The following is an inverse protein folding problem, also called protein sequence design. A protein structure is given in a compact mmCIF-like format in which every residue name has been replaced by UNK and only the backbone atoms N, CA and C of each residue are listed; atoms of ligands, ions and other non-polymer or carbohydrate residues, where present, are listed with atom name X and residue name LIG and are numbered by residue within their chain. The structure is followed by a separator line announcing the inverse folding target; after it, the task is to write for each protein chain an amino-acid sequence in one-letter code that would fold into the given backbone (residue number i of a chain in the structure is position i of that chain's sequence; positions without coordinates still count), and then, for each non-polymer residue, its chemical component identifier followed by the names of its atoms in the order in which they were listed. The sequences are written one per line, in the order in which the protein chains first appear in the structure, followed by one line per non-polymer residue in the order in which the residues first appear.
data_IF_424866139340
#
_entry.id   IF_424866139340
#
_cell.length_a   1.000
_cell.length_b   1.000
_cell.length_c   1.000
_cell.angle_alpha   90.00
_cell.angle_beta   90.00
_cell.angle_gamma   90.00
#
_symmetry.space_group_name_H-M   'P 1'
#
loop_
_entity.id
_entity.type
_entity.pdbx_description
1 polymer ?
#
# COMPACT_ATOMS: atom_id res chain seq x y z
N UNK A 1 -18.51 34.78 14.48
CA UNK A 1 -17.35 34.31 13.68
C UNK A 1 -18.43 34.18 12.85
N UNK A 2 -18.00 34.39 11.34
CA UNK A 2 -18.16 34.03 10.51
C UNK A 2 -18.34 32.12 10.11
N UNK A 3 -18.96 31.51 9.50
CA UNK A 3 -18.87 30.11 9.27
C UNK A 3 -17.77 30.01 7.93
N UNK A 4 -16.76 29.80 8.02
CA UNK A 4 -16.49 28.98 6.94
C UNK A 4 -17.41 28.33 5.74
N UNK A 5 -17.84 28.20 5.45
CA UNK A 5 -18.52 26.97 4.22
C UNK A 5 -17.79 26.55 3.24
N UNK A 6 -17.20 25.47 3.84
CA UNK A 6 -16.63 24.58 3.19
C UNK A 6 -17.06 23.80 2.04
N UNK A 7 -16.15 24.93 0.82
CA UNK A 7 -17.07 24.33 -0.24
C UNK A 7 -16.31 23.10 -0.69
N UNK A 8 -17.83 22.05 -0.94
CA UNK A 8 -17.17 20.76 -1.70
C UNK A 8 -17.23 21.01 -2.95
N UNK A 9 -16.04 20.83 -3.30
CA UNK A 9 -15.59 20.75 -4.94
C UNK A 9 -16.11 19.80 -5.15
N UNK A 10 -16.57 19.53 -6.63
CA UNK A 10 -17.35 18.54 -7.12
C UNK A 10 -16.37 17.99 -7.68
N UNK A 11 -16.67 16.80 -7.47
CA UNK A 11 -15.45 15.54 -8.45
C UNK A 11 -15.14 15.63 -9.58
N UNK A 12 -13.97 15.32 -9.73
CA UNK A 12 -13.92 15.08 -11.49
C UNK A 12 -14.35 14.38 -12.22
N UNK A 13 -15.07 15.10 -13.36
CA UNK A 13 -15.92 14.25 -14.49
C UNK A 13 -15.18 12.60 -14.57
N UNK A 14 -16.55 11.58 -14.53
CA UNK A 14 -15.74 10.76 -14.63
C UNK A 14 -15.39 9.77 -13.37
N UNK A 15 -15.20 10.12 -12.08
CA UNK A 15 -14.50 9.69 -10.98
C UNK A 15 -15.97 8.98 -10.49
N UNK A 16 -16.79 9.01 -10.73
CA UNK A 16 -17.98 8.16 -9.78
C UNK A 16 -17.68 6.52 -10.75
N UNK A 17 -17.52 6.85 -11.77
CA UNK A 17 -17.38 5.87 -12.82
C UNK A 17 -16.23 5.03 -12.94
N UNK A 18 -15.22 5.49 -12.53
CA UNK A 18 -13.80 5.39 -12.66
C UNK A 18 -13.71 4.42 -11.03
N UNK A 19 -14.14 4.67 -10.16
CA UNK A 19 -14.28 4.10 -8.69
C UNK A 19 -15.32 2.68 -9.08
N UNK A 20 -16.32 3.07 -9.50
CA UNK A 20 -17.23 2.11 -9.99
C UNK A 20 -16.36 0.88 -10.53
N UNK A 21 -15.70 0.86 -11.75
CA UNK A 21 -15.22 0.03 -12.36
C UNK A 21 -14.09 -0.53 -11.59
N UNK A 22 -13.21 0.28 -11.34
CA UNK A 22 -12.47 -0.20 -10.29
C UNK A 22 -12.70 -0.98 -9.17
N UNK A 23 -13.78 -0.78 -8.40
CA UNK A 23 -14.34 -1.96 -7.83
C UNK A 23 -14.69 -3.56 -8.14
N UNK A 24 -15.53 -3.16 -9.50
CA UNK A 24 -15.64 -4.24 -9.99
C UNK A 24 -14.62 -5.21 -10.60
N UNK A 25 -13.46 -4.69 -10.87
CA UNK A 25 -12.68 -5.47 -11.42
C UNK A 25 -11.02 -5.39 -10.75
N UNK A 26 -11.47 -5.21 -9.46
CA UNK A 26 -10.22 -5.61 -8.48
C UNK A 26 -10.50 -5.67 -6.86
N UNK A 27 -11.53 -5.37 -6.44
CA UNK A 27 -11.68 -5.21 -5.39
C UNK A 27 -12.35 -6.76 -5.16
N UNK A 28 -11.49 -7.41 -3.91
CA UNK A 28 -11.52 -9.11 -3.32
C UNK A 28 -11.02 -9.72 -4.21
N UNK A 29 -10.05 -9.10 -5.05
CA UNK A 29 -9.41 -9.95 -6.18
C UNK A 29 -8.01 -10.63 -5.83
N UNK A 30 -7.15 -11.86 -6.48
CA UNK A 30 -6.13 -11.47 -6.53
C UNK A 30 -5.66 -10.93 -7.37
N UNK A 31 -4.62 -9.83 -7.08
CA UNK A 31 -3.85 -8.59 -8.10
C UNK A 31 -2.38 -9.27 -7.91
N UNK A 32 -1.34 -8.92 -8.60
CA UNK A 32 0.13 -8.29 -8.38
C UNK A 32 0.33 -7.02 -8.44
N UNK A 33 1.19 -5.92 -7.51
CA UNK A 33 1.07 -4.83 -7.37
C UNK A 33 2.86 -4.73 -7.71
N UNK A 34 3.19 -4.15 -8.48
CA UNK A 34 4.84 -3.56 -8.51
C UNK A 34 4.80 -2.20 -8.11
N UNK A 35 5.29 -2.02 -6.93
CA UNK A 35 5.92 -0.75 -6.14
C UNK A 35 6.54 0.00 -7.51
N UNK A 36 6.83 1.20 -7.10
CA UNK A 36 7.99 1.90 -8.23
C UNK A 36 7.77 2.93 -7.30
N UNK A 37 7.45 3.31 -6.58
CA UNK A 37 7.85 4.61 -5.23
C UNK A 37 6.32 4.55 -4.16
N UNK A 38 7.06 5.90 -3.60
CA UNK A 38 5.92 6.30 -2.34
C UNK A 38 5.77 7.50 -1.92
N UNK A 39 4.44 7.97 -2.19
CA UNK A 39 4.44 9.54 -1.73
C UNK A 39 4.59 10.01 -0.51
N UNK A 40 4.85 11.51 0.36
CA UNK A 40 4.71 11.87 1.21
C UNK A 40 3.79 11.18 2.32
N UNK A 41 2.32 10.85 1.80
CA UNK A 41 1.65 10.60 2.76
C UNK A 41 1.42 8.92 2.84
N UNK A 42 2.55 8.01 2.12
CA UNK A 42 2.85 6.59 2.78
C UNK A 42 1.66 5.58 1.48
N UNK A 43 1.52 6.36 0.60
CA UNK A 43 0.93 5.79 -0.72
C UNK A 43 1.74 5.07 -1.54
N UNK A 44 1.28 3.78 -1.83
CA UNK A 44 2.64 3.64 -2.79
C UNK A 44 2.00 3.53 -4.71
N UNK A 45 3.09 4.12 -5.01
CA UNK A 45 2.98 4.64 -6.62
C UNK A 45 3.26 2.88 -7.19
N UNK A 46 2.68 2.79 -8.04
CA UNK A 46 3.13 1.61 -8.98
C UNK A 46 2.04 1.00 -9.56
N UNK A 47 2.18 -0.20 -10.75
CA UNK A 47 1.31 -0.75 -11.24
C UNK A 47 0.42 -2.14 -10.49
N UNK A 48 -0.69 -2.39 -11.10
CA UNK A 48 -1.50 -2.68 -10.64
C UNK A 48 -1.53 -4.06 -12.00
N UNK A 49 -1.58 -5.21 -11.65
CA UNK A 49 -1.87 -6.11 -12.88
C UNK A 49 -3.03 -7.22 -12.24
N UNK A 50 -3.81 -8.03 -13.02
CA UNK A 50 -4.87 -8.94 -12.60
C UNK A 50 -3.93 -10.41 -12.66
N UNK A 51 -4.90 -11.29 -11.75
CA UNK A 51 -4.02 -12.86 -12.58
C UNK A 51 -3.78 -13.29 -13.77
N UNK A 52 -4.52 -13.10 -14.42
CA UNK A 52 -5.47 -12.74 -15.89
C UNK A 52 -4.07 -12.08 -16.70
N UNK A 53 -3.83 -11.70 -15.95
CA UNK A 53 -1.83 -10.50 -17.22
C UNK A 53 -2.90 -9.20 -17.52
N UNK A 54 -4.60 -9.02 -16.72
CA UNK A 54 -4.97 -7.26 -17.49
C UNK A 54 -4.30 -6.20 -16.57
N UNK A 55 -3.55 -5.26 -17.31
CA UNK A 55 -2.96 -4.37 -16.72
C UNK A 55 -4.11 -3.29 -15.86
N UNK A 56 -3.97 -2.51 -14.49
CA UNK A 56 -5.52 -2.07 -14.48
C UNK A 56 -5.23 -0.41 -15.05
N UNK A 57 -4.52 -0.06 -15.37
CA UNK A 57 -4.01 1.15 -15.85
C UNK A 57 -4.53 1.05 -17.64
N UNK A 58 -4.19 -0.03 -18.35
CA UNK A 58 -4.68 -0.12 -19.02
C UNK A 58 -6.22 0.06 -19.71
N UNK A 59 -6.77 -1.17 -18.42
CA UNK A 59 -8.59 -1.46 -18.41
C UNK A 59 -8.95 0.19 -18.54
N UNK A 60 -8.46 1.13 -17.43
CA UNK A 60 -9.19 2.13 -17.19
C UNK A 60 -8.90 2.89 -18.45
N UNK A 61 -7.88 3.29 -18.81
CA UNK A 61 -7.29 4.11 -19.89
C UNK A 61 -9.07 3.70 -21.28
N UNK A 62 -8.35 2.44 -22.02
CA UNK A 62 -9.43 1.57 -22.48
C UNK A 62 -10.79 2.16 -22.54
N UNK A 63 -11.38 1.63 -20.67
CA UNK A 63 -12.54 2.39 -20.60
C UNK A 63 -12.74 4.13 -21.18
N UNK A 64 -12.00 4.96 -21.07
CA UNK A 64 -12.30 6.40 -21.03
C UNK A 64 -12.25 6.67 -19.98
N UNK A 65 -11.59 6.05 -18.65
CA UNK A 65 -12.33 6.18 -17.19
C UNK A 65 -10.85 7.03 -16.80
N UNK A 66 -9.71 6.90 -17.56
CA UNK A 66 -8.40 7.87 -16.89
C UNK A 66 -7.62 8.11 -18.39
N UNK A 67 -6.78 9.24 -17.70
CA UNK A 67 -5.53 9.21 -18.79
C UNK A 67 -4.32 9.15 -18.87
N UNK A 68 -3.49 9.05 -19.67
CA UNK A 68 -1.77 8.63 -19.74
C UNK A 68 -1.40 9.35 -18.95
N UNK A 69 -0.75 9.54 -18.14
CA UNK A 69 0.24 10.45 -17.47
C UNK A 69 1.77 10.39 -17.85
N UNK A 70 2.27 11.16 -17.88
CA UNK A 70 3.89 11.43 -18.34
C UNK A 70 5.10 10.37 -17.36
N UNK A 71 4.33 10.19 -16.29
CA UNK A 71 4.99 8.96 -15.33
C UNK A 71 4.85 7.72 -16.15
N UNK A 72 3.79 7.63 -17.09
CA UNK A 72 3.78 6.16 -17.68
C UNK A 72 4.86 6.07 -19.31
N UNK A 73 5.66 7.00 -19.52
CA UNK A 73 6.82 7.24 -20.08
C UNK A 73 7.72 6.02 -19.67
N UNK A 74 8.29 5.12 -20.72
CA UNK A 74 9.17 4.02 -20.53
C UNK A 74 8.28 3.01 -19.40
N UNK A 75 6.77 3.08 -19.23
CA UNK A 75 5.61 1.72 -19.16
C UNK A 75 6.59 0.30 -20.28
N UNK A 76 6.23 -0.40 -19.92
CA UNK A 76 6.57 -1.43 -20.94
C UNK A 76 5.32 -1.60 -21.42
N UNK A 77 3.50 -1.14 -21.71
CA UNK A 77 2.94 -1.04 -21.88
C UNK A 77 2.40 0.23 -22.43
N UNK A 78 3.55 0.74 -22.26
CA UNK A 78 3.57 2.67 -22.42
C UNK A 78 2.57 2.65 -23.87
N UNK A 79 2.82 2.17 -25.47
CA UNK A 79 2.18 2.05 -26.59
C UNK A 79 0.27 1.56 -26.44
N UNK A 80 1.17 0.27 -25.84
CA UNK A 80 -0.58 0.41 -25.24
C UNK A 80 -1.80 1.30 -24.82
N UNK A 81 -1.30 1.78 -23.71
CA UNK A 81 -2.06 2.96 -23.47
C UNK A 81 -2.47 4.50 -24.00
N UNK A 82 -1.13 4.88 -24.87
CA UNK A 82 -1.08 6.09 -25.84
C UNK A 82 -2.53 5.61 -26.85
N UNK A 83 -2.29 4.47 -27.74
CA UNK A 83 -3.36 3.98 -28.11
C UNK A 83 -4.85 4.10 -27.89
N UNK A 84 -4.78 3.25 -26.84
CA UNK A 84 -6.30 3.31 -26.18
C UNK A 84 -6.78 4.76 -26.17
N UNK A 85 -5.91 5.29 -25.44
CA UNK A 85 -6.22 6.84 -24.87
C UNK A 85 -6.93 7.58 -25.95
N UNK A 86 -5.37 7.66 -27.56
CA UNK A 86 -5.84 8.05 -28.74
C UNK A 86 -7.67 7.68 -29.15
N UNK A 87 -7.88 6.31 -29.11
CA UNK A 87 -8.89 5.60 -29.61
C UNK A 87 -10.00 6.41 -28.74
N UNK A 88 -10.38 6.57 -27.04
CA UNK A 88 -11.04 7.18 -25.87
C UNK A 88 -11.25 8.60 -26.92
N UNK A 89 -10.30 9.35 -27.22
CA UNK A 89 -9.96 10.32 -27.83
C UNK A 89 -11.03 10.99 -29.17
N UNK A 90 -10.84 9.93 -29.98
CA UNK A 90 -11.35 9.70 -31.70
C UNK A 90 -12.83 9.93 -31.03
N UNK A 91 -13.28 8.84 -30.16
CA UNK A 91 -14.74 8.46 -29.95
C UNK A 91 -15.40 9.21 -28.95
N UNK A 92 -14.37 10.21 -28.43
CA UNK A 92 -15.14 10.84 -27.21
C UNK A 92 -15.79 10.27 -26.06
N UNK A 93 -14.95 9.22 -25.57
CA UNK A 93 -15.59 8.09 -24.89
C UNK A 93 -14.87 8.58 -23.45
N UNK A 94 -15.83 8.82 -22.31
CA UNK A 94 -15.71 8.87 -20.94
C UNK A 94 -15.26 10.07 -20.68
N UNK A 95 -13.86 10.72 -20.07
CA UNK A 95 -13.23 11.83 -19.73
C UNK A 95 -12.92 12.62 -20.91
N UNK A 96 -12.88 12.06 -22.13
CA UNK A 96 -12.88 12.70 -23.39
C UNK A 96 -13.89 13.34 -24.33
N UNK A 97 -15.20 13.05 -23.45
CA UNK A 97 -16.60 13.54 -24.22
C UNK A 97 -16.51 14.71 -24.54
N UNK A 98 -15.99 15.67 -23.52
CA UNK A 98 -15.61 17.12 -24.27
C UNK A 98 -14.60 17.72 -24.38
N UNK A 99 -13.82 16.79 -25.35
CA UNK A 99 -12.29 17.04 -25.84
C UNK A 99 -12.15 18.04 -26.92
N UNK A 100 -11.64 18.92 -26.71
CA UNK A 100 -11.59 20.43 -28.09
C UNK A 100 -10.06 20.03 -28.45
N UNK A 101 -10.36 19.85 -29.73
CA UNK A 101 -8.99 20.04 -30.29
C UNK A 101 -7.76 21.05 -29.98
N UNK A 102 -6.93 20.69 -30.08
CA UNK A 102 -5.95 21.79 -29.36
C UNK A 102 -5.45 22.56 -30.98
N UNK A 103 -5.99 24.06 -30.39
CA UNK A 103 -5.81 24.95 -31.59
C UNK A 103 -4.16 25.15 -32.02
N UNK A 104 -3.75 25.41 -33.18
CA UNK A 104 -2.24 25.50 -33.91
C UNK A 104 -0.92 26.40 -33.43
N UNK A 105 -2.11 27.30 -32.38
CA UNK A 105 -1.38 28.21 -31.10
C UNK A 105 -0.33 27.49 -29.83
N UNK A 106 -1.55 26.15 -30.04
CA UNK A 106 -1.21 25.78 -28.70
C UNK A 106 -0.41 24.18 -29.08
N UNK A 107 -0.26 24.01 -30.17
CA UNK A 107 0.64 23.10 -30.64
C UNK A 107 2.11 23.65 -30.61
N UNK A 108 2.57 24.77 -30.98
CA UNK A 108 3.63 25.65 -30.28
C UNK A 108 3.84 25.64 -29.22
N UNK A 109 3.32 25.61 -27.96
CA UNK A 109 3.79 25.51 -26.63
C UNK A 109 4.04 24.25 -26.51
N UNK A 110 3.64 23.33 -26.85
CA UNK A 110 3.76 21.56 -26.51
C UNK A 110 5.22 20.69 -26.92
N UNK A 111 5.97 21.67 -28.25
CA UNK A 111 6.54 21.38 -28.90
C UNK A 111 7.95 20.92 -28.40
N UNK A 112 7.83 21.64 -26.76
CA UNK A 112 9.38 21.70 -26.27
C UNK A 112 9.27 20.21 -25.39
N UNK A 113 8.03 19.57 -25.51
CA UNK A 113 8.35 17.72 -24.72
C UNK A 113 8.97 17.00 -25.82
N UNK A 114 10.07 17.19 -25.48
CA UNK A 114 11.29 16.18 -26.47
C UNK A 114 10.61 14.61 -25.69
N UNK A 115 9.88 13.75 -26.60
CA UNK A 115 9.14 12.37 -26.32
C UNK A 115 10.54 11.98 -26.65
N UNK A 116 11.57 11.17 -25.53
CA UNK A 116 12.90 10.69 -26.00
C UNK A 116 12.08 9.73 -26.44
N UNK A 117 12.84 9.52 -27.32
CA UNK A 117 13.05 7.93 -28.83
C UNK A 117 13.72 6.99 -27.89
N UNK A 118 12.71 6.20 -26.51
CA UNK A 118 13.34 5.27 -26.05
C UNK A 118 13.48 3.84 -26.52
N UNK A 119 15.00 3.31 -27.11
CA UNK A 119 15.15 2.47 -27.65
C UNK A 119 14.29 1.02 -26.78
N UNK A 120 14.08 0.16 -27.63
CA UNK A 120 12.83 -1.17 -26.71
C UNK A 120 13.42 -1.21 -25.69
N UNK A 121 13.20 -1.66 -24.10
CA UNK A 121 13.14 -2.36 -22.99
C UNK A 121 12.34 -3.83 -23.91
N UNK A 122 13.31 -5.07 -24.28
CA UNK A 122 12.08 -6.17 -24.90
C UNK A 122 12.36 -6.49 -23.58
N UNK A 123 11.01 -6.54 -23.35
CA UNK A 123 10.40 -7.20 -21.87
C UNK A 123 8.93 -7.15 -22.18
N UNK A 124 8.62 -8.80 -22.67
CA UNK A 124 7.47 -9.06 -23.28
C UNK A 124 6.16 -8.62 -22.46
N UNK A 125 4.84 -7.73 -23.34
CA UNK A 125 3.73 -8.07 -22.70
C UNK A 125 4.08 -9.46 -21.74
N UNK A 126 3.37 -9.30 -20.66
CA UNK A 126 2.86 -10.02 -19.93
C UNK A 126 3.08 -11.39 -19.32
N UNK A 127 3.92 -11.83 -19.16
CA UNK A 127 3.88 -12.70 -17.96
C UNK A 127 4.96 -12.25 -16.89
N UNK A 128 4.51 -11.92 -15.77
CA UNK A 128 4.85 -11.75 -14.72
C UNK A 128 5.80 -13.22 -14.37
N UNK A 129 7.51 -13.09 -14.65
CA UNK A 129 8.40 -14.28 -14.03
C UNK A 129 8.02 -14.29 -12.56
N UNK A 130 7.22 -15.23 -11.27
CA UNK A 130 6.80 -14.64 -10.43
C UNK A 130 8.30 -15.60 -9.90
N UNK A 131 9.59 -16.30 -10.53
CA UNK A 131 11.01 -16.11 -9.96
C UNK A 131 11.78 -15.22 -10.20
N UNK A 132 11.22 -14.14 -10.56
CA UNK A 132 12.06 -12.96 -10.88
C UNK A 132 12.21 -12.63 -9.21
N UNK A 133 13.96 -12.33 -8.85
CA UNK A 133 14.46 -11.71 -7.93
C UNK A 133 13.75 -10.44 -7.05
N UNK A 134 13.48 -9.91 -7.89
CA UNK A 134 12.84 -8.32 -7.84
C UNK A 134 11.10 -8.64 -6.99
N UNK A 135 10.80 -9.68 -7.24
CA UNK A 135 9.22 -10.19 -6.65
C UNK A 135 9.91 -10.67 -5.34
N UNK A 136 9.31 -10.39 -4.25
CA UNK A 136 9.34 -11.24 -3.12
C UNK A 136 7.61 -11.51 -2.59
N UNK A 137 7.76 -12.59 -2.10
CA UNK A 137 6.41 -13.31 -1.45
C UNK A 137 6.09 -12.38 -0.61
N UNK A 138 4.71 -12.15 -0.14
CA UNK A 138 4.41 -11.65 0.87
C UNK A 138 3.20 -12.10 1.53
N UNK A 139 2.87 -11.76 2.51
CA UNK A 139 1.61 -12.27 3.78
C UNK A 139 0.90 -10.80 3.77
N UNK A 140 0.26 -10.68 4.14
CA UNK A 140 -0.63 -9.44 4.41
C UNK A 140 -1.08 -9.71 5.83
N UNK A 141 -0.60 -8.99 6.95
CA UNK A 141 -1.03 -8.87 8.13
C UNK A 141 -1.53 -8.04 8.61
N UNK A 142 -2.11 -6.91 8.49
CA UNK A 142 -2.52 -5.58 8.85
C UNK A 142 -2.96 -4.79 7.91
N UNK A 143 -3.96 -4.30 8.09
CA UNK A 143 -4.68 -3.38 7.00
C UNK A 143 -5.52 -2.08 7.70
N UNK A 144 -4.88 -0.80 7.81
CA UNK A 144 -5.01 0.36 8.50
C UNK A 144 -7.49 0.84 8.09
N UNK A 145 -7.77 1.67 8.62
CA UNK A 145 -8.85 2.30 8.18
C UNK A 145 -8.39 2.84 7.04
N UNK A 146 -6.89 3.77 7.04
CA UNK A 146 -6.53 4.51 6.10
C UNK A 146 -5.87 3.50 4.79
N UNK A 147 -6.15 2.51 4.93
CA UNK A 147 -5.77 1.62 3.73
C UNK A 147 -4.20 1.67 4.09
N UNK A 148 -3.57 1.76 4.80
CA UNK A 148 -2.01 1.19 5.63
C UNK A 148 -1.74 -0.27 5.33
N UNK A 149 -1.30 -0.75 4.32
CA UNK A 149 -1.33 -2.15 4.79
C UNK A 149 0.32 -2.83 5.04
N UNK A 150 0.52 -3.52 5.74
CA UNK A 150 1.64 -4.02 6.86
C UNK A 150 1.72 -5.27 5.87
N UNK A 151 2.98 -5.88 6.16
CA UNK A 151 3.18 -7.39 5.35
C UNK A 151 4.41 -8.16 6.21
N UNK A 152 4.56 -9.13 5.93
CA UNK A 152 5.78 -10.13 6.25
C UNK A 152 5.89 -10.77 5.13
N UNK A 153 7.41 -10.81 4.47
CA UNK A 153 8.11 -11.94 3.70
C UNK A 153 7.87 -13.56 4.27
N UNK A 154 6.96 -13.94 2.92
CA UNK A 154 6.19 -15.54 3.11
C UNK A 154 7.72 -16.45 3.68
N UNK A 155 8.50 -15.85 3.06
CA UNK A 155 9.86 -16.84 3.42
C UNK A 155 10.43 -16.65 4.92
N UNK A 156 10.00 -15.61 5.34
CA UNK A 156 10.48 -15.03 7.08
C UNK A 156 9.22 -16.13 7.81
N UNK A 157 8.02 -16.80 7.40
CA UNK A 157 7.24 -17.02 8.16
C UNK A 157 7.47 -18.38 9.23
N UNK A 158 8.13 -18.91 8.71
CA UNK A 158 8.47 -20.17 9.91
C UNK A 158 9.36 -19.90 10.83
N UNK A 159 10.20 -18.31 10.66
CA UNK A 159 10.95 -17.71 11.73
C UNK A 159 9.85 -16.99 12.91
N UNK A 160 8.98 -15.77 12.28
CA UNK A 160 7.94 -15.89 12.99
C UNK A 160 7.16 -16.50 13.76
N UNK A 161 6.63 -17.52 12.98
CA UNK A 161 5.63 -18.29 13.85
C UNK A 161 6.56 -19.13 15.21
N UNK A 162 8.11 -19.40 14.98
CA UNK A 162 8.81 -20.01 15.66
C UNK A 162 9.42 -18.80 17.07
N UNK A 163 9.17 -17.53 16.56
CA UNK A 163 9.62 -16.42 17.65
C UNK A 163 8.14 -16.15 18.53
N UNK A 164 7.10 -16.27 17.94
CA UNK A 164 5.83 -16.48 18.72
C UNK A 164 5.52 -18.12 19.31
N UNK A 165 5.99 -19.15 19.12
CA UNK A 165 6.28 -20.24 20.02
C UNK A 165 6.96 -20.02 21.02
N UNK A 166 8.14 -19.84 21.09
CA UNK A 166 9.24 -19.34 22.43
C UNK A 166 8.61 -18.39 23.21
N UNK A 167 8.33 -17.42 22.84
CA UNK A 167 7.04 -16.56 23.71
C UNK A 167 6.04 -16.83 24.42
N UNK A 168 5.58 -17.99 23.43
CA UNK A 168 4.09 -18.69 24.22
C UNK A 168 4.94 -19.53 25.37
N UNK A 169 5.79 -20.14 24.64
CA UNK A 169 6.87 -21.03 25.97
C UNK A 169 7.37 -20.37 27.57
N UNK A 170 8.22 -19.43 27.15
CA UNK A 170 8.42 -18.76 28.08
C UNK A 170 7.47 -18.35 28.95
N UNK A 171 6.60 -17.40 28.62
CA UNK A 171 5.95 -16.92 29.29
C UNK A 171 4.80 -18.02 30.00
N UNK A 172 4.31 -19.41 29.66
CA UNK A 172 3.83 -20.38 30.52
C UNK A 172 4.98 -20.82 31.21
N UNK A 173 5.73 -20.74 31.49
CA UNK A 173 6.61 -21.11 32.61
C UNK A 173 7.32 -20.09 33.19
N UNK A 174 7.26 -18.89 33.02
CA UNK A 174 7.65 -17.73 33.95
C UNK A 174 6.26 -16.60 33.76
N UNK A 175 6.51 -16.42 35.15
CA UNK A 175 5.22 -14.95 35.19
C UNK A 175 6.15 -14.03 35.08
N UNK A 176 5.30 -12.88 34.07
CA UNK A 176 5.98 -11.92 33.72
C UNK A 176 6.23 -11.05 35.10
N UNK A 177 7.98 -10.56 35.43
CA UNK A 177 7.95 -9.67 36.47
C UNK A 177 6.93 -8.04 36.42
N UNK A 178 6.07 -8.05 37.83
CA UNK A 178 5.58 -6.74 37.48
C UNK A 178 6.82 -5.79 38.38
N UNK A 179 6.20 -4.15 38.32
CA UNK A 179 6.78 -3.49 37.83
C UNK A 179 8.00 -2.56 37.04
N UNK A 180 7.67 -3.23 35.67
CA UNK A 180 8.80 -2.49 35.03
C UNK A 180 8.16 -1.30 34.60
N UNK A 181 8.58 0.02 34.27
CA UNK A 181 7.98 1.10 34.02
C UNK A 181 8.26 1.71 32.04
N UNK A 182 7.63 1.25 31.65
CA UNK A 182 7.92 1.00 29.56
C UNK A 182 7.94 2.49 29.53
N UNK A 183 8.99 2.68 28.52
CA UNK A 183 9.55 4.26 28.37
C UNK A 183 9.38 4.31 27.06
N UNK A 184 9.19 5.45 26.25
CA UNK A 184 8.79 5.47 24.50
C UNK A 184 9.76 5.00 23.35
N UNK A 185 9.65 3.76 22.81
CA UNK A 185 10.94 3.35 22.15
C UNK A 185 11.22 2.00 22.84
N UNK A 186 10.86 1.18 23.87
CA UNK A 186 11.29 0.93 24.21
C UNK A 186 10.83 -0.92 24.08
N UNK A 187 11.57 -1.57 23.19
CA UNK A 187 11.11 -2.96 22.76
C UNK A 187 11.07 -3.64 24.17
N UNK A 188 9.63 -4.31 23.96
CA UNK A 188 9.10 -5.44 25.14
C UNK A 188 7.94 -6.24 24.43
N UNK A 189 7.48 -7.49 25.26
CA UNK A 189 6.80 -7.94 25.10
C UNK A 189 5.27 -7.68 25.67
N UNK A 190 4.25 -7.61 24.97
CA UNK A 190 2.61 -7.18 25.19
C UNK A 190 1.86 -8.26 24.25
N UNK A 191 0.81 -8.50 25.91
CA UNK A 191 -0.15 -9.40 25.48
C UNK A 191 -1.10 -9.28 25.15
N UNK A 192 -1.52 -9.17 23.98
CA UNK A 192 -2.25 -8.86 23.10
C UNK A 192 -3.82 -8.95 23.53
N UNK A 193 -4.59 -8.28 23.07
CA UNK A 193 -6.14 -8.13 23.45
C UNK A 193 -6.75 -9.12 23.04
N UNK A 194 -6.99 -9.80 21.59
CA UNK A 194 -7.61 -10.69 21.16
C UNK A 194 -8.12 -11.75 21.73
N UNK A 195 -6.39 -12.05 21.71
CA UNK A 195 -6.24 -13.68 21.80
C UNK A 195 -5.60 -14.04 22.47
N UNK A 196 -5.21 -13.00 24.00
CA UNK A 196 -4.33 -13.18 24.88
C UNK A 196 -2.94 -14.05 24.76
N UNK A 197 -1.93 -14.09 23.28
CA UNK A 197 -0.85 -14.26 23.58
C UNK A 197 0.11 -12.98 23.79
N UNK A 198 1.26 -13.57 23.78
CA UNK A 198 2.54 -12.56 23.94
C UNK A 198 3.24 -12.32 22.56
N UNK A 199 3.37 -11.01 22.07
CA UNK A 199 4.18 -10.56 21.34
C UNK A 199 5.33 -9.68 21.54
N UNK A 200 5.89 -9.29 20.38
CA UNK A 200 7.33 -8.62 19.91
C UNK A 200 6.46 -7.00 19.95
N UNK A 201 6.42 -6.15 20.99
CA UNK A 201 5.80 -4.89 20.45
C UNK A 201 7.02 -3.74 20.83
N UNK A 202 6.74 -2.57 20.51
CA UNK A 202 7.03 -1.41 20.84
C UNK A 202 6.32 -0.42 21.15
N UNK A 203 7.02 0.53 22.23
CA UNK A 203 6.52 1.73 22.80
C UNK A 203 6.11 2.81 21.95
N UNK A 204 5.19 2.91 21.39
CA UNK A 204 4.91 4.83 20.44
C UNK A 204 4.72 5.69 21.26
N UNK A 205 3.90 5.46 22.37
CA UNK A 205 3.22 6.65 22.93
C UNK A 205 2.64 6.01 24.60
N UNK A 206 3.53 6.75 25.59
CA UNK A 206 2.77 6.64 26.93
C UNK A 206 1.58 8.12 27.05
N UNK A 207 0.01 7.85 27.21
CA UNK A 207 -0.14 9.21 27.23
C UNK A 207 -0.62 8.70 28.95
N UNK A 208 -0.98 9.73 29.06
CA UNK A 208 -1.16 10.10 31.25
C UNK A 208 -2.05 8.89 31.62
N UNK A 209 -2.11 8.54 33.18
CA UNK A 209 -2.95 7.39 33.42
C UNK A 209 -2.52 5.76 32.93
N UNK A 210 -1.36 5.71 33.03
CA UNK A 210 -0.97 4.11 32.27
C UNK A 210 -1.34 3.69 30.90
N UNK A 211 -1.60 4.64 30.13
CA UNK A 211 -2.23 4.21 29.25
C UNK A 211 -1.32 4.65 28.02
N UNK A 212 -0.62 2.57 27.55
CA UNK A 212 0.43 2.91 26.85
C UNK A 212 0.23 2.29 25.35
N UNK A 213 0.38 3.26 24.39
CA UNK A 213 0.02 2.95 22.62
C UNK A 213 1.62 2.18 22.49
N UNK A 214 1.28 1.05 22.13
CA UNK A 214 2.18 -0.17 20.93
C UNK A 214 2.05 -0.34 20.22
N UNK A 215 3.09 -1.15 19.18
CA UNK A 215 3.12 -1.61 17.87
C UNK A 215 3.73 -2.86 17.97
N UNK A 216 2.50 -3.80 17.45
CA UNK A 216 3.34 -5.07 17.17
C UNK A 216 4.24 -4.90 15.95
N UNK A 217 5.22 -5.38 16.21
CA UNK A 217 6.63 -4.85 15.69
C UNK A 217 6.20 -6.24 14.70
N UNK A 218 5.65 -7.20 14.66
CA UNK A 218 6.34 -8.10 13.42
C UNK A 218 4.65 -8.44 13.06
N UNK A 219 3.41 -7.81 13.01
CA UNK A 219 2.03 -7.90 12.37
C UNK A 219 1.80 -6.04 12.03
N UNK A 220 2.26 -5.02 12.47
CA UNK A 220 1.95 -4.06 11.87
C UNK A 220 1.12 -3.60 12.90
N UNK A 221 0.11 -3.92 13.56
CA UNK A 221 -1.14 -3.55 14.19
C UNK A 221 -0.78 -2.79 15.66
N UNK A 222 -1.33 -1.95 16.09
CA UNK A 222 -1.36 -1.13 16.89
C UNK A 222 -2.34 -1.21 17.97
N UNK A 223 -1.91 -1.34 19.33
CA UNK A 223 -2.87 -1.47 20.25
C UNK A 223 -2.60 -0.10 21.83
N UNK A 224 -3.57 0.45 22.05
CA UNK A 224 -3.76 0.93 23.60
C UNK A 224 -4.28 0.13 24.53
N UNK A 225 -2.82 0.05 25.32
CA UNK A 225 -2.82 -0.77 26.52
C UNK A 225 -2.72 -0.26 27.87
N UNK A 226 -4.47 -0.51 28.59
CA UNK A 226 -4.66 0.11 29.47
C UNK A 226 -4.33 -0.68 31.05
N UNK A 227 -4.43 -2.08 30.68
CA UNK A 227 -3.80 -3.18 31.87
C UNK A 227 -2.30 -3.19 31.66
N UNK A 228 -1.60 -2.55 32.36
CA UNK A 228 -0.21 -2.37 32.41
C UNK A 228 0.58 -4.34 33.01
N UNK A 229 -0.64 -5.38 33.36
CA UNK A 229 -0.24 -6.53 33.47
C UNK A 229 0.41 -7.06 32.08
N UNK A 230 -0.79 -6.52 30.90
CA UNK A 230 -0.32 -6.97 29.74
C UNK A 230 1.12 -6.59 28.87
N UNK A 231 2.16 -6.00 29.58
CA UNK A 231 3.21 -5.46 29.29
C UNK A 231 4.04 -5.79 29.98
N UNK A 232 5.67 -6.39 29.58
CA UNK A 232 6.53 -7.21 30.44
C UNK A 232 8.11 -7.06 29.64
N UNK A 233 8.97 -7.22 30.24
CA UNK A 233 10.17 -7.04 29.52
C UNK A 233 9.91 -8.41 28.53
N UNK A 234 11.00 -8.13 27.34
CA UNK A 234 11.14 -8.89 26.57
C UNK A 234 12.02 -10.25 26.63
N UNK A 235 12.46 -11.23 26.75
CA UNK A 235 13.49 -11.91 27.39
C UNK A 235 14.66 -12.10 26.62
N UNK A 236 15.46 -12.38 27.39
CA UNK A 236 16.85 -12.42 26.20
C UNK A 236 16.79 -13.09 24.98
N UNK A 237 17.18 -12.99 24.14
CA UNK A 237 17.28 -12.79 22.79
C UNK A 237 16.03 -13.40 21.71
N UNK A 238 15.33 -12.38 22.37
CA UNK A 238 14.18 -11.97 21.38
C UNK A 238 13.96 -10.67 20.64
N UNK A 239 14.72 -10.12 20.84
CA UNK A 239 15.47 -8.43 20.65
C UNK A 239 16.06 -8.43 18.97
N UNK A 240 16.59 -9.52 18.71
CA UNK A 240 16.51 -9.43 17.40
C UNK A 240 15.37 -9.12 16.03
N UNK A 241 15.70 -8.02 15.14
CA UNK A 241 14.49 -8.26 14.37
C UNK A 241 14.78 -9.63 12.90
N UNK A 242 14.14 -9.67 12.37
CA UNK A 242 14.27 -10.48 11.30
C UNK A 242 15.43 -9.81 9.96
#
# INVERSE_FOLDING_TARGET
GNPQQTKVEAGEPFGAEALTYSKEHFLQRDVFVEVESMDRGGNFIGRLTTVDGNSASFMLVQAGLAKVHESAYGAPNYKQLIEAEEKCRKERIGVWTNYEEPTAKDEEENETENVPEVEEPVLGAGVINFNDSRFRRVVVTYVTPELKVYVQYAEQGAKVEQLQTDLREIFSQTKPVGGHSPKKGELLAARFTADNEWYRARVEKIEGNNRISVYFIDYGNRELITDLSRLTQLPPGMYFSH
#
